data_IF_781176982655
#
_entry.id   IF_781176982655
#
_cell.length_a   1.000
_cell.length_b   1.000
_cell.length_c   1.000
_cell.angle_alpha   90.00
_cell.angle_beta   90.00
_cell.angle_gamma   90.00
#
_symmetry.space_group_name_H-M   'P 1'
#
loop_
_entity.id
_entity.type
_entity.pdbx_description
1 polymer ?
#
# COMPACT_ATOMS: atom_id res chain seq x y z
N UNK A 1 -20.91 39.53 16.83
CA UNK A 1 -21.95 37.63 16.32
C UNK A 1 -21.62 37.58 15.13
N UNK A 2 -20.61 36.82 14.64
CA UNK A 2 -20.92 36.04 13.44
C UNK A 2 -20.09 34.80 13.44
N UNK A 3 -20.37 33.79 13.36
CA UNK A 3 -19.28 32.14 13.88
C UNK A 3 -18.20 32.35 12.83
N UNK A 4 -17.36 31.72 13.24
CA UNK A 4 -16.31 30.96 12.92
C UNK A 4 -16.85 29.58 11.75
N UNK A 5 -16.70 29.71 10.71
CA UNK A 5 -15.89 28.06 10.18
C UNK A 5 -14.87 28.27 9.95
N UNK A 6 -13.77 27.41 10.84
CA UNK A 6 -12.75 27.06 10.59
C UNK A 6 -13.03 25.98 9.75
N UNK A 7 -12.99 25.82 8.29
CA UNK A 7 -12.56 25.08 7.16
C UNK A 7 -11.21 24.92 7.32
N UNK A 8 -10.71 24.04 8.33
CA UNK A 8 -9.50 23.19 8.40
C UNK A 8 -9.17 22.36 6.91
N UNK A 9 -8.13 23.31 6.17
CA UNK A 9 -8.06 23.18 4.63
C UNK A 9 -6.94 21.55 5.40
N UNK A 10 -7.55 20.40 5.37
CA UNK A 10 -6.42 19.41 5.09
C UNK A 10 -5.38 19.57 4.23
N UNK A 11 -4.40 20.40 4.81
CA UNK A 11 -3.57 21.02 3.42
C UNK A 11 -3.30 19.47 2.17
N UNK A 12 -3.28 19.47 1.20
CA UNK A 12 -2.70 18.04 0.38
C UNK A 12 -1.41 17.54 0.98
N UNK A 13 -2.05 16.12 1.21
CA UNK A 13 -1.15 15.40 1.96
C UNK A 13 0.38 15.57 0.89
N UNK A 14 1.97 15.91 1.50
CA UNK A 14 2.31 15.64 0.65
C UNK A 14 2.61 14.80 -0.50
N UNK A 15 2.55 14.58 -1.64
CA UNK A 15 2.82 13.71 -2.64
C UNK A 15 3.35 12.12 -2.12
N UNK A 16 2.67 11.16 -2.08
CA UNK A 16 2.82 10.09 -1.37
C UNK A 16 3.39 9.14 -2.31
N UNK A 17 5.24 9.26 -1.59
CA UNK A 17 6.46 8.80 -1.80
C UNK A 17 6.54 6.92 -1.92
N UNK A 18 6.31 6.28 -3.05
CA UNK A 18 5.47 4.78 -3.36
C UNK A 18 6.82 4.20 -2.32
N UNK A 19 8.30 4.28 -2.26
CA UNK A 19 9.23 4.04 -1.57
C UNK A 19 9.14 4.32 0.06
N UNK A 20 8.34 5.29 0.39
CA UNK A 20 8.01 5.61 1.88
C UNK A 20 6.48 4.86 2.25
N UNK A 21 5.99 4.30 1.27
CA UNK A 21 4.57 3.75 1.58
C UNK A 21 5.19 2.31 1.82
N UNK A 22 5.97 1.83 0.81
CA UNK A 22 6.59 0.26 0.97
C UNK A 22 7.54 0.49 2.55
N UNK A 23 8.75 1.35 2.74
CA UNK A 23 9.39 1.11 4.03
C UNK A 23 8.56 0.83 5.22
N UNK A 24 7.56 1.77 5.01
CA UNK A 24 6.92 1.26 6.51
C UNK A 24 5.86 -0.18 6.22
N UNK A 25 5.36 -0.45 5.05
CA UNK A 25 4.71 -1.87 4.97
C UNK A 25 5.92 -2.61 5.81
N UNK A 26 7.05 -2.55 5.14
CA UNK A 26 8.51 -3.84 5.54
C UNK A 26 8.51 -3.36 7.35
N UNK A 27 8.50 -2.60 7.99
CA UNK A 27 8.51 -1.84 9.17
C UNK A 27 7.68 -2.42 9.76
N UNK A 28 6.17 -2.89 9.10
CA UNK A 28 5.39 -3.54 10.39
C UNK A 28 5.59 -4.81 9.92
N UNK A 29 6.05 -5.54 8.94
CA UNK A 29 5.99 -6.72 8.91
C UNK A 29 7.30 -7.55 9.50
N UNK A 30 8.81 -6.54 9.62
CA UNK A 30 9.53 -7.11 10.18
C UNK A 30 9.47 -7.97 11.41
N UNK A 31 8.54 -7.28 12.44
CA UNK A 31 8.66 -7.85 13.82
C UNK A 31 7.59 -9.28 14.42
N UNK A 32 7.24 -9.13 12.92
CA UNK A 32 6.00 -10.61 12.82
C UNK A 32 6.25 -11.73 12.92
N UNK A 33 6.43 -12.45 13.74
CA UNK A 33 6.68 -14.02 13.76
C UNK A 33 6.64 -14.82 12.72
N UNK A 34 7.48 -15.61 12.53
CA UNK A 34 7.67 -16.61 11.15
C UNK A 34 5.97 -17.76 11.35
N UNK A 35 5.35 -17.38 10.15
CA UNK A 35 4.01 -17.71 9.65
C UNK A 35 2.81 -16.81 9.97
N UNK A 36 3.17 -15.88 10.47
CA UNK A 36 2.16 -14.83 11.01
C UNK A 36 1.50 -14.25 9.32
N UNK A 37 0.51 -13.36 9.44
CA UNK A 37 -0.38 -12.65 8.55
C UNK A 37 -0.32 -11.66 9.02
N UNK A 38 -0.37 -10.34 7.82
CA UNK A 38 -1.02 -9.14 7.91
C UNK A 38 -1.79 -8.59 6.98
N UNK A 39 -3.00 -7.43 7.25
CA UNK A 39 -3.98 -7.25 6.28
C UNK A 39 -3.64 -5.01 6.57
N UNK A 40 -3.26 -5.16 5.26
CA UNK A 40 -3.14 -3.75 4.95
C UNK A 40 -4.60 -3.52 4.75
N UNK A 41 -5.17 -1.99 4.35
CA UNK A 41 -6.51 -1.35 4.41
C UNK A 41 -6.64 -0.27 4.22
N UNK A 42 -6.06 0.59 2.97
CA UNK A 42 -6.41 1.74 2.65
C UNK A 42 -6.82 1.92 1.33
N UNK A 43 -6.79 3.05 1.01
CA UNK A 43 -6.88 3.71 -0.39
C UNK A 43 -6.56 2.86 -1.50
N UNK A 44 -6.88 2.54 -2.56
CA UNK A 44 -6.62 2.18 -4.00
C UNK A 44 -5.05 2.72 -4.42
N UNK A 45 -5.41 3.75 -4.58
CA UNK A 45 -4.28 4.94 -4.79
C UNK A 45 -2.97 4.67 -3.83
N UNK A 46 -3.32 4.48 -2.56
CA UNK A 46 -1.67 4.20 -1.63
C UNK A 46 -1.43 2.60 -1.23
N UNK A 47 -2.71 1.66 -2.37
CA UNK A 47 -1.67 0.18 -2.28
C UNK A 47 -1.53 0.18 -3.62
N UNK A 48 -0.99 0.22 -5.01
CA UNK A 48 -1.13 0.39 -6.32
C UNK A 48 0.37 1.11 -5.82
N UNK A 49 0.60 1.85 -5.58
CA UNK A 49 2.06 2.74 -5.27
C UNK A 49 2.92 1.94 -5.12
N UNK A 50 2.75 1.57 -3.23
CA UNK A 50 3.79 0.94 -2.87
C UNK A 50 3.89 -0.84 -3.35
N UNK A 51 2.43 -1.37 -4.34
CA UNK A 51 2.74 -2.80 -5.19
C UNK A 51 4.01 -2.23 -5.86
N UNK A 52 3.61 -1.04 -7.39
CA UNK A 52 4.44 -0.64 -7.65
C UNK A 52 6.19 -0.55 -7.51
N UNK A 53 6.21 -0.18 -6.03
CA UNK A 53 7.57 -0.03 -5.16
C UNK A 53 7.71 -1.10 -4.61
N UNK A 54 7.22 -2.55 -4.80
CA UNK A 54 7.71 -3.80 -4.37
C UNK A 54 7.70 -4.17 -5.33
N UNK A 55 7.66 -4.12 -6.77
CA UNK A 55 7.43 -5.30 -7.57
C UNK A 55 8.17 -4.28 -8.91
N UNK A 56 8.93 -3.39 -8.96
CA UNK A 56 9.61 -2.75 -9.79
C UNK A 56 9.89 -3.12 -11.09
N UNK A 57 9.91 -4.52 -11.13
CA UNK A 57 10.41 -4.94 -12.59
C UNK A 57 9.29 -6.33 -12.96
N UNK A 58 7.91 -6.02 -12.44
CA UNK A 58 6.82 -6.50 -12.94
C UNK A 58 6.12 -5.91 -13.99
N UNK A 59 5.57 -6.67 -15.08
CA UNK A 59 4.72 -5.90 -16.29
C UNK A 59 3.41 -5.62 -15.82
N UNK A 60 3.38 -4.30 -15.35
CA UNK A 60 2.50 -3.76 -14.37
C UNK A 60 1.07 -3.37 -15.30
N UNK A 61 1.74 -3.40 -16.82
CA UNK A 61 0.50 -3.32 -18.20
C UNK A 61 -0.56 -4.66 -18.01
N UNK A 62 0.22 -5.74 -17.07
CA UNK A 62 -0.28 -6.98 -17.06
C UNK A 62 -1.60 -6.96 -15.51
N UNK A 63 -1.34 -5.74 -14.90
CA UNK A 63 -2.63 -5.67 -13.68
C UNK A 63 -3.57 -5.74 -13.81
N UNK A 64 -3.91 -4.86 -14.95
CA UNK A 64 -5.09 -4.13 -15.29
C UNK A 64 -5.74 -2.96 -14.21
N UNK A 65 -6.92 -2.74 -14.64
CA UNK A 65 -7.73 -1.34 -13.90
C UNK A 65 -7.15 -1.29 -12.45
N UNK A 66 -7.12 0.11 -11.88
CA UNK A 66 -7.00 0.42 -10.51
C UNK A 66 -7.86 -0.19 -9.78
N UNK A 67 -7.87 -0.94 -8.36
CA UNK A 67 -8.62 -1.43 -7.61
C UNK A 67 -9.93 -0.51 -7.66
N UNK A 68 -11.17 -1.50 -7.52
CA UNK A 68 -12.39 -1.39 -7.25
C UNK A 68 -12.24 -1.19 -5.18
N UNK A 69 -13.49 -1.32 -5.34
CA UNK A 69 -14.10 -1.09 -3.67
C UNK A 69 -13.98 -2.89 -3.37
N UNK A 70 -13.51 -3.01 -2.44
CA UNK A 70 -12.63 -4.53 -1.86
C UNK A 70 -11.91 -5.37 -2.93
N UNK A 71 -11.32 -4.80 -4.17
CA UNK A 71 -10.04 -5.53 -4.43
C UNK A 71 -8.50 -5.02 -3.92
N UNK A 72 -7.40 -5.81 -4.02
CA UNK A 72 -6.17 -5.60 -3.77
C UNK A 72 -5.18 -6.74 -4.03
N UNK A 73 -4.55 -7.09 -3.23
CA UNK A 73 -3.86 -8.28 -3.58
C UNK A 73 -2.70 -8.88 -2.24
N UNK A 74 -2.89 -10.33 -2.83
CA UNK A 74 -1.98 -11.14 -2.05
C UNK A 74 -0.66 -11.38 -2.32
N UNK A 75 0.11 -11.16 -1.14
CA UNK A 75 1.73 -10.86 -0.96
C UNK A 75 2.21 -12.16 -0.85
N UNK A 76 3.32 -12.61 -0.89
CA UNK A 76 4.42 -13.76 -0.24
C UNK A 76 5.70 -12.66 -0.06
N UNK A 77 5.73 -12.58 1.64
CA UNK A 77 6.70 -11.93 1.75
C UNK A 77 8.38 -12.57 2.71
N UNK A 78 9.16 -12.61 3.43
CA UNK A 78 10.31 -13.25 3.86
C UNK A 78 11.26 -12.24 3.96
N UNK A 79 12.11 -12.81 4.62
CA UNK A 79 13.49 -12.55 5.12
C UNK A 79 13.46 -10.87 6.15
N UNK A 80 14.59 -10.68 6.96
CA UNK A 80 14.52 -9.27 7.58
C UNK A 80 15.81 -8.83 6.70
N UNK A 81 15.20 -7.15 6.81
CA UNK A 81 13.98 -6.72 6.40
C UNK A 81 12.80 -7.30 5.76
N UNK A 82 11.29 -7.25 5.76
CA UNK A 82 10.69 -8.07 4.80
C UNK A 82 10.35 -7.75 3.23
N UNK A 83 10.85 -8.91 2.84
CA UNK A 83 10.92 -8.76 0.86
C UNK A 83 10.00 -8.97 0.65
N UNK A 84 8.79 -8.68 -0.16
CA UNK A 84 7.92 -9.37 -0.94
C UNK A 84 8.65 -10.43 -2.41
N UNK A 85 8.04 -11.39 -2.17
CA UNK A 85 8.57 -12.35 -3.43
C UNK A 85 7.43 -12.72 -4.45
N UNK A 86 5.97 -12.54 -4.17
CA UNK A 86 5.04 -12.89 -5.15
C UNK A 86 3.95 -11.88 -4.91
N UNK A 87 3.02 -11.52 -6.16
CA UNK A 87 2.35 -10.48 -5.98
C UNK A 87 0.80 -11.68 -6.58
N UNK A 88 -0.52 -12.17 -6.27
CA UNK A 88 -1.37 -12.34 -6.96
C UNK A 88 -2.30 -10.98 -6.86
N UNK A 89 -2.77 -10.21 -7.59
CA UNK A 89 -3.60 -9.28 -7.78
C UNK A 89 -5.44 -10.14 -7.80
N UNK A 90 -6.00 -9.70 -6.60
CA UNK A 90 -7.36 -10.27 -6.27
C UNK A 90 -8.65 -8.98 -6.58
N UNK A 91 -9.61 -9.76 -7.96
CA UNK A 91 -10.40 -8.80 -8.19
C UNK A 91 -11.54 -9.64 -8.14
N UNK A 92 -12.95 -8.88 -8.65
CA UNK A 92 -14.30 -9.82 -8.69
C UNK A 92 -14.54 -10.01 -10.06
#
# INVERSE_FOLDING_TARGET
>A
MRERKDDEQIGNPPPRDAHAVLARWRDLLTPLPAAANALFISHGGELELALVAAFPHADHATWGAPFGHCEGARLIFDGDPAHFTDVQLLRR
#
